data_IF_410171630857
#
_entry.id   IF_410171630857
#
_cell.length_a   1.000
_cell.length_b   1.000
_cell.length_c   1.000
_cell.angle_alpha   90.00
_cell.angle_beta   90.00
_cell.angle_gamma   90.00
#
_symmetry.space_group_name_H-M   'P 1'
#
loop_
_entity.id
_entity.type
_entity.pdbx_description
1 polymer ?
#
# COMPACT_ATOMS: atom_id res chain seq x y z
N UNK A 1 5.75 -42.66 -90.54
CA UNK A 1 4.50 -42.79 -91.15
C UNK A 1 4.03 -41.22 -90.32
N UNK A 2 4.01 -40.58 -91.34
CA UNK A 2 2.59 -40.26 -92.01
C UNK A 2 1.06 -40.10 -91.11
N UNK A 3 0.58 -39.27 -90.87
CA UNK A 3 0.04 -37.90 -92.19
C UNK A 3 -0.69 -36.69 -91.02
N UNK A 4 -0.95 -35.59 -92.20
CA UNK A 4 -1.32 -34.25 -91.66
C UNK A 4 -2.14 -33.84 -93.46
N UNK A 5 -3.39 -33.09 -93.04
CA UNK A 5 -4.20 -32.28 -92.00
C UNK A 5 -5.64 -32.26 -92.22
N UNK A 6 -6.23 -31.88 -91.26
CA UNK A 6 -7.88 -31.13 -91.45
C UNK A 6 -8.50 -31.43 -91.32
N UNK A 7 -9.90 -30.13 -90.86
CA UNK A 7 -11.24 -30.28 -91.07
C UNK A 7 -11.84 -30.80 -90.43
N UNK A 8 -13.36 -30.06 -89.58
CA UNK A 8 -14.03 -28.83 -90.29
C UNK A 8 -14.83 -28.38 -88.53
N UNK A 9 -15.29 -27.33 -88.74
CA UNK A 9 -15.98 -26.36 -88.37
C UNK A 9 -16.88 -26.20 -86.91
N UNK A 10 -17.12 -24.78 -86.36
CA UNK A 10 -18.21 -25.08 -85.80
C UNK A 10 -18.94 -25.16 -84.23
N UNK A 11 -18.50 -24.10 -83.56
CA UNK A 11 -19.69 -23.50 -82.52
C UNK A 11 -20.18 -23.93 -81.09
N UNK A 12 -20.36 -22.99 -80.53
CA UNK A 12 -20.85 -23.24 -78.76
C UNK A 12 -19.65 -23.47 -77.81
N UNK A 13 -19.70 -22.58 -77.06
CA UNK A 13 -19.01 -22.59 -75.84
C UNK A 13 -20.43 -22.62 -74.51
N UNK A 14 -20.14 -23.68 -73.56
CA UNK A 14 -20.64 -23.69 -71.95
C UNK A 14 -19.72 -23.01 -71.61
N UNK A 15 -19.75 -21.98 -70.35
CA UNK A 15 -19.32 -21.62 -69.74
C UNK A 15 -19.77 -22.60 -68.21
N UNK A 16 -17.88 -22.41 -67.88
CA UNK A 16 -17.13 -23.12 -66.44
C UNK A 16 -16.74 -22.62 -65.26
N UNK A 17 -17.59 -21.50 -64.95
CA UNK A 17 -16.98 -20.78 -63.98
C UNK A 17 -17.48 -21.54 -62.58
N UNK A 18 -16.52 -22.70 -62.00
CA UNK A 18 -16.66 -23.33 -60.83
C UNK A 18 -15.70 -23.56 -59.93
N UNK A 19 -16.06 -23.10 -58.73
CA UNK A 19 -15.05 -23.45 -57.50
C UNK A 19 -13.60 -22.96 -57.57
N UNK A 20 -13.21 -22.09 -57.62
CA UNK A 20 -11.85 -21.42 -56.92
C UNK A 20 -11.83 -20.06 -55.80
N UNK A 21 -13.26 -19.83 -56.23
CA UNK A 21 -13.31 -18.52 -54.59
C UNK A 21 -13.77 -19.23 -52.92
N UNK A 22 -14.73 -20.42 -53.58
CA UNK A 22 -15.37 -20.79 -51.95
C UNK A 22 -14.15 -21.76 -51.35
N UNK A 23 -13.09 -22.34 -52.10
CA UNK A 23 -11.99 -22.98 -51.53
C UNK A 23 -10.84 -21.53 -50.74
N UNK A 24 -10.94 -20.78 -51.05
CA UNK A 24 -10.22 -19.77 -50.40
C UNK A 24 -10.92 -18.96 -49.71
N UNK A 25 -12.15 -18.58 -49.74
CA UNK A 25 -12.67 -18.16 -48.12
C UNK A 25 -13.02 -18.87 -47.13
N UNK A 26 -13.31 -20.40 -47.84
CA UNK A 26 -13.48 -21.25 -46.26
C UNK A 26 -12.21 -21.09 -45.88
N UNK A 27 -10.94 -21.44 -46.64
CA UNK A 27 -9.38 -20.92 -45.47
C UNK A 27 -9.47 -20.08 -44.84
N UNK A 28 -9.73 -18.82 -45.59
CA UNK A 28 -9.40 -17.33 -44.63
C UNK A 28 -10.51 -17.59 -43.41
N UNK A 29 -11.76 -17.94 -43.41
CA UNK A 29 -12.78 -18.27 -42.05
C UNK A 29 -12.12 -19.05 -41.18
N UNK A 30 -11.81 -20.24 -41.94
CA UNK A 30 -11.11 -21.20 -40.43
C UNK A 30 -9.83 -20.43 -40.05
N UNK A 31 -9.09 -20.28 -41.19
CA UNK A 31 -7.65 -19.29 -40.27
C UNK A 31 -8.23 -17.94 -39.06
N UNK A 32 -9.05 -17.55 -40.08
CA UNK A 32 -9.91 -16.56 -38.90
C UNK A 32 -10.34 -16.91 -37.38
N UNK A 33 -10.81 -17.78 -38.13
CA UNK A 33 -11.68 -18.69 -36.54
C UNK A 33 -10.18 -19.33 -35.47
N UNK A 34 -9.48 -20.03 -36.40
CA UNK A 34 -8.60 -20.62 -35.47
C UNK A 34 -7.67 -19.69 -34.56
N UNK A 35 -7.25 -18.25 -34.95
CA UNK A 35 -7.04 -17.30 -34.67
C UNK A 35 -7.40 -16.67 -33.53
N UNK A 36 -9.17 -16.66 -34.27
CA UNK A 36 -9.97 -15.91 -32.60
C UNK A 36 -9.62 -16.71 -31.62
N UNK A 37 -10.22 -18.38 -31.84
CA UNK A 37 -10.06 -19.47 -30.60
C UNK A 37 -8.55 -19.51 -30.14
N UNK A 38 -7.50 -18.70 -30.76
CA UNK A 38 -6.26 -19.20 -30.59
C UNK A 38 -6.17 -17.89 -29.54
N UNK A 39 -6.30 -17.22 -29.98
CA UNK A 39 -6.82 -15.29 -28.95
C UNK A 39 -7.24 -15.64 -28.30
N UNK A 40 -8.45 -16.17 -28.15
CA UNK A 40 -9.46 -16.14 -26.94
C UNK A 40 -8.89 -17.23 -26.08
N UNK A 41 -8.59 -18.23 -26.28
CA UNK A 41 -7.69 -18.86 -25.33
C UNK A 41 -6.85 -18.71 -24.53
N UNK A 42 -5.87 -17.68 -25.66
CA UNK A 42 -4.74 -17.31 -24.82
C UNK A 42 -5.20 -16.26 -24.19
N UNK A 43 -6.26 -15.57 -24.60
CA UNK A 43 -6.40 -14.54 -23.19
C UNK A 43 -6.98 -15.17 -21.86
N UNK A 44 -7.68 -16.10 -22.14
CA UNK A 44 -8.41 -16.93 -21.02
C UNK A 44 -7.04 -17.24 -20.04
N UNK A 45 -6.28 -17.88 -20.96
CA UNK A 45 -5.12 -18.70 -20.31
C UNK A 45 -4.06 -17.44 -19.07
N UNK A 46 -4.49 -16.66 -20.32
CA UNK A 46 -3.59 -15.66 -19.10
C UNK A 46 -4.37 -14.87 -18.06
N UNK A 47 -5.79 -14.51 -18.08
CA UNK A 47 -6.16 -13.81 -17.25
C UNK A 47 -6.54 -14.70 -16.38
N UNK A 48 -6.26 -16.04 -16.52
CA UNK A 48 -6.17 -16.79 -15.51
C UNK A 48 -4.90 -16.88 -14.84
N UNK A 49 -3.69 -16.95 -14.96
CA UNK A 49 -2.46 -16.91 -14.83
C UNK A 49 -2.61 -15.56 -13.91
N UNK A 50 -2.91 -14.34 -14.86
CA UNK A 50 -2.82 -13.11 -13.49
C UNK A 50 -3.97 -13.10 -12.32
N UNK A 51 -5.57 -13.87 -12.68
CA UNK A 51 -5.81 -14.10 -11.03
C UNK A 51 -4.61 -15.39 -10.16
N UNK A 52 -3.78 -15.97 -10.95
CA UNK A 52 -3.07 -17.03 -10.00
C UNK A 52 -2.17 -16.06 -8.89
N UNK A 53 -1.43 -14.74 -9.57
CA UNK A 53 -0.60 -14.35 -8.58
C UNK A 53 -1.39 -13.19 -7.87
N UNK A 54 -2.60 -12.61 -8.14
CA UNK A 54 -3.46 -11.69 -7.44
C UNK A 54 -3.53 -11.73 -6.43
N UNK A 55 -3.73 -13.22 -6.08
CA UNK A 55 -4.02 -13.56 -3.94
C UNK A 55 -2.77 -13.02 -3.67
N UNK A 56 -1.72 -12.85 -3.56
CA UNK A 56 -0.44 -12.04 -3.32
C UNK A 56 -1.10 -10.86 -2.45
N UNK A 57 -1.01 -10.03 -4.07
CA UNK A 57 -1.84 -8.55 -4.01
C UNK A 57 -2.43 -8.14 -3.10
N UNK A 58 -3.53 -9.27 -2.46
CA UNK A 58 -4.89 -9.03 -2.40
C UNK A 58 -5.07 -8.49 -1.24
N UNK A 59 -4.49 -8.25 -0.21
CA UNK A 59 -4.02 -7.43 1.14
C UNK A 59 -3.75 -5.81 0.67
N UNK A 60 -3.29 -5.53 -0.35
CA UNK A 60 -2.41 -4.59 -0.70
C UNK A 60 -4.23 -3.48 -1.68
N UNK A 61 -4.78 -4.52 -2.67
CA UNK A 61 -6.04 -4.00 -3.07
C UNK A 61 -7.29 -3.79 -2.28
N UNK A 62 -7.56 -5.06 -1.05
CA UNK A 62 -8.75 -4.69 -0.19
C UNK A 62 -8.54 -3.52 0.58
N UNK A 63 -7.68 -2.45 0.54
CA UNK A 63 -7.12 -1.37 1.66
C UNK A 63 -8.10 -0.31 1.08
N UNK A 64 -7.69 0.00 -0.53
CA UNK A 64 -8.55 0.75 -1.33
C UNK A 64 -9.49 0.74 -1.96
N UNK A 65 -9.69 -0.72 -1.68
CA UNK A 65 -11.10 -1.46 -2.34
C UNK A 65 -12.45 -1.24 -0.99
N UNK A 66 -12.02 -1.54 0.00
CA UNK A 66 -13.16 -1.43 0.59
C UNK A 66 -13.09 0.32 1.52
N UNK A 67 -12.17 0.87 0.81
CA UNK A 67 -12.42 2.25 1.23
C UNK A 67 -13.20 3.05 0.34
N UNK A 68 -13.21 2.33 -0.95
CA UNK A 68 -14.11 2.64 -2.14
C UNK A 68 -15.82 2.42 -2.11
N UNK A 69 -15.95 1.13 -1.09
CA UNK A 69 -16.83 0.41 -1.40
C UNK A 69 -17.68 0.40 0.22
N UNK A 70 -16.91 1.24 1.39
CA UNK A 70 -17.63 1.14 2.69
C UNK A 70 -17.94 2.54 2.49
N UNK A 71 -19.58 2.50 3.63
CA UNK A 71 -20.67 4.01 3.73
C UNK A 71 -19.07 4.94 4.43
N UNK A 72 -19.32 6.56 4.16
CA UNK A 72 -18.52 7.16 4.60
C UNK A 72 -18.50 7.44 6.44
N UNK A 73 -19.58 6.80 7.04
CA UNK A 73 -20.05 6.75 7.98
C UNK A 73 -19.15 5.44 9.13
N UNK A 74 -19.05 4.39 8.36
CA UNK A 74 -18.42 3.15 8.88
C UNK A 74 -17.04 2.57 8.24
N UNK A 75 -16.19 3.79 6.96
CA UNK A 75 -15.26 3.80 6.48
C UNK A 75 -14.02 3.38 7.11
N UNK A 76 -13.63 3.96 8.42
CA UNK A 76 -12.92 3.74 9.52
C UNK A 76 -12.40 2.76 10.23
N UNK A 77 -14.11 2.19 10.75
CA UNK A 77 -14.36 0.88 11.18
C UNK A 77 -14.10 -0.32 9.83
N UNK A 78 -14.67 -0.13 9.00
CA UNK A 78 -14.46 -1.49 8.01
C UNK A 78 -13.11 -1.59 7.99
N UNK A 79 -12.10 -0.29 7.22
CA UNK A 79 -10.82 -0.32 7.04
C UNK A 79 -9.49 -0.41 8.52
N UNK A 80 -10.39 -0.45 9.60
CA UNK A 80 -9.54 -1.04 11.05
C UNK A 80 -10.35 -2.98 10.67
N UNK A 81 -10.81 -2.97 10.89
CA UNK A 81 -11.49 -4.66 10.67
C UNK A 81 -10.63 -5.29 9.94
N UNK A 82 -10.20 -4.67 8.21
CA UNK A 82 -9.43 -5.47 7.33
C UNK A 82 -7.78 -5.51 8.09
N UNK A 83 -7.88 -4.50 8.40
CA UNK A 83 -6.31 -3.96 9.24
C UNK A 83 -6.05 -5.00 10.36
N UNK A 84 -6.47 -4.91 11.18
CA UNK A 84 -6.62 -6.09 12.31
C UNK A 84 -6.66 -7.65 11.72
N UNK A 85 -7.34 -7.82 10.92
CA UNK A 85 -7.32 -9.35 10.18
C UNK A 85 -5.83 -9.37 9.48
N UNK A 86 -4.93 -8.50 8.91
CA UNK A 86 -3.97 -8.47 8.06
C UNK A 86 -3.11 -8.82 9.29
N UNK A 87 -3.29 -7.95 10.09
CA UNK A 87 -1.69 -8.34 11.49
C UNK A 87 -2.29 -9.73 12.28
N UNK A 88 -3.53 -10.08 12.58
CA UNK A 88 -3.32 -11.05 13.38
C UNK A 88 -3.47 -12.30 12.27
N UNK A 89 -3.50 -12.21 11.04
CA UNK A 89 -3.41 -13.31 10.03
C UNK A 89 -1.39 -13.21 9.77
N UNK A 90 -1.02 -12.70 9.82
CA UNK A 90 0.53 -12.56 10.04
C UNK A 90 0.93 -13.72 11.19
N UNK A 91 0.74 -13.00 12.56
CA UNK A 91 0.99 -13.78 13.69
C UNK A 91 0.49 -15.08 13.95
N UNK A 92 -0.86 -15.09 13.26
CA UNK A 92 -1.44 -16.98 13.50
C UNK A 92 -0.44 -17.42 12.56
N UNK A 93 -0.17 -17.12 10.94
CA UNK A 93 0.31 -17.79 10.18
C UNK A 93 2.10 -18.27 10.31
N UNK A 94 2.71 -17.67 11.83
CA UNK A 94 3.93 -18.07 12.10
C UNK A 94 3.88 -19.34 13.27
N UNK A 95 2.71 -18.99 14.10
CA UNK A 95 2.71 -19.88 15.04
C UNK A 95 1.83 -21.28 14.15
N UNK A 96 1.27 -21.18 13.62
CA UNK A 96 0.79 -22.26 12.76
C UNK A 96 1.89 -23.00 11.76
N UNK A 97 2.48 -22.26 11.70
CA UNK A 97 3.62 -22.91 10.46
C UNK A 97 4.35 -23.51 12.09
N UNK A 98 5.42 -22.97 12.89
CA UNK A 98 5.88 -23.32 13.99
C UNK A 98 5.43 -24.80 14.08
N UNK A 99 4.23 -24.23 14.76
CA UNK A 99 3.01 -26.07 15.16
C UNK A 99 3.25 -27.00 13.74
N UNK A 100 3.50 -27.03 13.08
CA UNK A 100 2.85 -28.12 12.02
C UNK A 100 4.41 -28.19 11.18
N UNK A 101 5.45 -27.75 11.24
CA UNK A 101 6.74 -27.42 11.13
C UNK A 101 7.43 -28.75 12.36
N UNK A 102 7.20 -28.36 13.56
CA UNK A 102 7.51 -29.55 14.17
C UNK A 102 6.92 -30.73 14.66
N UNK A 103 5.80 -30.91 14.50
CA UNK A 103 5.20 -32.41 14.87
C UNK A 103 4.51 -32.81 13.44
N UNK A 104 4.99 -32.36 12.11
CA UNK A 104 4.63 -32.29 11.32
C UNK A 104 5.77 -32.58 9.67
N UNK A 105 5.51 -33.25 8.99
CA UNK A 105 6.50 -31.89 7.17
C UNK A 105 5.81 -30.79 7.27
N UNK A 106 7.34 -30.08 7.32
CA UNK A 106 7.22 -29.16 6.94
C UNK A 106 6.34 -29.05 4.91
N UNK A 107 5.96 -29.82 4.51
CA UNK A 107 5.24 -29.98 3.22
C UNK A 107 3.53 -29.48 3.67
N UNK A 108 2.84 -29.94 4.88
CA UNK A 108 1.70 -29.94 5.00
C UNK A 108 1.50 -28.55 5.24
N UNK A 109 2.42 -27.47 5.71
CA UNK A 109 2.04 -26.05 5.83
C UNK A 109 1.68 -25.73 4.77
N UNK A 110 2.41 -26.08 3.27
CA UNK A 110 2.07 -25.69 1.68
C UNK A 110 0.34 -26.40 1.52
N UNK A 111 0.25 -27.16 1.49
CA UNK A 111 -1.16 -28.02 1.41
C UNK A 111 -2.07 -27.00 2.58
N UNK A 112 -2.19 -26.71 3.47
CA UNK A 112 -2.84 -25.86 4.28
C UNK A 112 -3.06 -24.26 3.58
N UNK A 113 -1.88 -23.59 3.54
CA UNK A 113 -2.41 -22.89 2.50
C UNK A 113 -2.49 -22.53 1.30
N UNK A 114 -2.46 -23.51 0.47
CA UNK A 114 -3.29 -24.21 -0.85
C UNK A 114 -4.46 -23.62 -0.53
N UNK A 115 -5.44 -24.78 0.35
CA UNK A 115 -6.44 -24.85 0.50
C UNK A 115 -7.37 -23.50 1.99
N UNK A 116 -6.64 -22.69 2.36
CA UNK A 116 -7.10 -21.34 2.81
C UNK A 116 -6.66 -20.52 1.47
N UNK A 117 -6.03 -20.50 0.56
CA UNK A 117 -6.10 -19.44 -0.26
C UNK A 117 -7.05 -19.91 -1.67
N UNK A 118 -7.48 -21.14 -1.90
CA UNK A 118 -8.98 -21.86 -2.89
C UNK A 118 -9.72 -21.23 -1.78
N UNK A 119 -10.05 -21.58 -0.45
CA UNK A 119 -11.72 -20.71 0.10
C UNK A 119 -11.77 -18.99 -0.25
N UNK A 120 -10.02 -18.55 0.13
CA UNK A 120 -10.50 -17.33 -0.23
C UNK A 120 -10.65 -16.78 -1.40
N UNK A 121 -10.37 -17.64 -2.48
CA UNK A 121 -10.68 -17.62 -3.73
C UNK A 121 -12.14 -18.04 -3.94
N UNK A 122 -12.85 -18.75 -3.73
CA UNK A 122 -14.54 -19.74 -4.05
C UNK A 122 -14.88 -18.54 -3.04
N UNK A 123 -14.65 -17.43 -1.69
CA UNK A 123 -15.82 -16.78 -1.14
C UNK A 123 -15.60 -15.17 -1.61
N UNK A 124 -14.34 -15.24 -2.58
CA UNK A 124 -14.33 -13.53 -3.67
C UNK A 124 -15.49 -13.54 -4.36
N UNK A 125 -15.47 -15.20 -5.21
CA UNK A 125 -15.86 -15.51 -6.34
C UNK A 125 -17.60 -15.71 -6.48
N UNK A 126 -17.87 -16.41 -5.06
CA UNK A 126 -19.59 -16.01 -4.58
C UNK A 126 -20.19 -14.69 -3.81
N UNK A 127 -19.21 -13.91 -3.43
CA UNK A 127 -19.45 -12.43 -2.52
C UNK A 127 -19.04 -11.11 -3.11
N UNK A 128 -17.78 -11.52 -3.80
CA UNK A 128 -17.84 -10.21 -4.08
C UNK A 128 -18.23 -9.61 -5.81
N UNK A 129 -19.52 -8.18 -5.40
CA UNK A 129 -20.28 -7.49 -6.81
C UNK A 129 -19.17 -7.24 -8.16
N UNK A 130 -19.86 -7.31 -8.89
CA UNK A 130 -19.40 -6.71 -10.03
C UNK A 130 -19.24 -5.27 -10.18
N UNK A 131 -17.72 -4.96 -9.97
CA UNK A 131 -17.23 -3.65 -9.85
C UNK A 131 -17.07 -2.89 -11.18
N UNK A 132 -17.93 -2.38 -11.56
CA UNK A 132 -17.57 -1.86 -13.01
C UNK A 132 -16.50 -1.24 -13.32
N UNK A 133 -15.77 -1.45 -14.38
CA UNK A 133 -14.22 -0.56 -14.96
C UNK A 133 -14.42 0.80 -14.87
N UNK A 134 -13.80 1.43 -13.52
CA UNK A 134 -13.81 2.61 -13.32
C UNK A 134 -13.24 3.80 -14.99
N UNK A 135 -12.39 2.91 -15.62
CA UNK A 135 -11.35 3.56 -16.32
C UNK A 135 -11.09 3.40 -18.40
N UNK A 136 -12.57 3.27 -18.36
CA UNK A 136 -12.43 2.94 -20.22
C UNK A 136 -11.07 3.75 -21.17
N UNK A 137 -9.69 3.36 -21.64
CA UNK A 137 -8.90 3.82 -21.99
C UNK A 137 -7.83 4.39 -21.63
N UNK A 138 -7.44 3.76 -20.65
CA UNK A 138 -6.17 4.02 -20.03
C UNK A 138 -5.07 3.11 -20.80
N UNK A 139 -4.02 3.83 -21.67
CA UNK A 139 -2.91 2.64 -21.93
C UNK A 139 -1.97 2.68 -20.57
N UNK A 140 -1.89 0.97 -20.57
CA UNK A 140 -1.35 0.86 -19.22
C UNK A 140 0.33 1.15 -19.12
N UNK A 141 1.30 1.13 -20.20
CA UNK A 141 2.19 1.99 -20.57
C UNK A 141 2.60 3.15 -20.02
N UNK A 142 1.27 4.28 -20.36
CA UNK A 142 1.48 5.82 -19.87
C UNK A 142 1.24 5.56 -18.37
N UNK A 143 0.70 4.71 -17.94
CA UNK A 143 0.40 4.52 -16.18
C UNK A 143 1.66 4.52 -15.46
N UNK A 144 2.10 3.37 -16.20
CA UNK A 144 3.40 3.49 -15.47
C UNK A 144 4.42 4.02 -16.12
N UNK A 145 4.60 4.19 -16.53
CA UNK A 145 5.76 5.94 -17.18
C UNK A 145 5.48 6.82 -16.22
N UNK A 146 4.18 7.06 -16.47
CA UNK A 146 3.54 8.23 -15.64
C UNK A 146 4.27 8.36 -13.62
N UNK A 147 4.37 6.93 -13.41
CA UNK A 147 4.86 6.55 -12.14
C UNK A 147 5.72 6.97 -11.73
N UNK A 148 6.54 6.30 -12.68
CA UNK A 148 8.29 6.29 -12.88
C UNK A 148 8.52 7.58 -13.00
N UNK A 149 8.34 8.36 -13.67
CA UNK A 149 8.38 10.05 -13.38
C UNK A 149 7.92 10.89 -12.72
N UNK A 150 6.70 10.59 -11.69
CA UNK A 150 6.43 10.91 -10.27
C UNK A 150 7.58 10.96 -9.04
N UNK A 151 7.93 9.54 -9.26
CA UNK A 151 9.06 9.31 -8.44
C UNK A 151 10.30 10.56 -8.60
N UNK A 152 10.68 11.01 -9.90
CA UNK A 152 11.40 11.93 -9.92
C UNK A 152 11.19 13.23 -10.11
N UNK A 153 9.72 13.56 -10.45
CA UNK A 153 9.11 14.77 -10.12
C UNK A 153 8.92 15.34 -8.84
N UNK A 154 7.86 14.46 -7.93
CA UNK A 154 8.02 14.45 -6.62
C UNK A 154 8.92 14.26 -5.72
N UNK A 155 9.90 15.45 -5.20
CA UNK A 155 10.85 15.15 -4.15
C UNK A 155 10.33 14.58 -2.24
N UNK A 156 9.32 14.72 -2.31
CA UNK A 156 8.60 14.44 -1.11
C UNK A 156 8.22 12.31 -1.76
N UNK A 157 7.64 12.28 -2.67
CA UNK A 157 7.37 10.61 -2.60
C UNK A 157 8.96 10.29 -2.43
N UNK A 158 9.74 10.59 -3.54
CA UNK A 158 11.13 9.56 -3.53
C UNK A 158 11.80 9.57 -2.39
N UNK A 159 11.47 10.92 -1.37
CA UNK A 159 12.40 11.28 0.23
C UNK A 159 11.48 9.78 1.09
N UNK A 160 10.25 9.90 1.04
CA UNK A 160 9.44 8.99 1.91
C UNK A 160 9.63 7.27 0.68
N UNK A 161 9.96 7.11 -0.34
CA UNK A 161 9.96 5.92 -0.84
C UNK A 161 11.54 5.32 -0.33
N UNK A 162 12.54 5.99 -0.52
CA UNK A 162 13.81 6.09 -0.04
C UNK A 162 14.53 5.54 1.46
N UNK A 163 13.07 5.79 2.31
CA UNK A 163 13.24 5.71 3.85
C UNK A 163 12.01 3.89 3.76
N UNK A 164 11.33 4.34 3.23
CA UNK A 164 10.63 2.89 3.13
C UNK A 164 11.46 1.75 2.73
N UNK A 165 11.72 2.14 1.67
CA UNK A 165 13.28 0.83 1.07
C UNK A 165 13.92 0.45 2.20
N UNK A 166 14.98 1.31 2.68
CA UNK A 166 15.49 0.92 4.09
C UNK A 166 15.39 0.51 4.65
N UNK A 167 13.79 0.78 5.56
CA UNK A 167 13.07 0.22 6.76
C UNK A 167 13.00 -0.98 6.72
N UNK A 168 12.23 -1.10 5.33
CA UNK A 168 11.63 -2.64 4.98
C UNK A 168 12.75 -3.80 4.51
N UNK A 169 13.84 -2.79 4.37
CA UNK A 169 14.96 -3.81 4.13
C UNK A 169 15.66 -4.02 5.62
N UNK A 170 15.88 -3.30 6.62
CA UNK A 170 16.37 -3.27 8.23
C UNK A 170 15.22 -4.62 8.67
N UNK A 171 13.88 -4.20 8.12
CA UNK A 171 12.23 -4.90 9.04
C UNK A 171 12.62 -6.84 9.01
N UNK A 172 13.07 -6.78 7.04
CA UNK A 172 12.86 -8.35 6.53
C UNK A 172 14.54 -9.12 7.11
N UNK A 173 15.50 -7.65 6.75
CA UNK A 173 16.52 -8.72 7.65
C UNK A 173 16.49 -9.10 8.45
N UNK A 174 16.10 -8.65 9.42
CA UNK A 174 15.89 -8.98 10.82
C UNK A 174 14.98 -10.12 11.30
N UNK A 175 14.11 -10.17 10.77
CA UNK A 175 13.17 -11.28 10.73
C UNK A 175 13.33 -12.18 9.76
N UNK A 176 14.14 -12.45 9.17
CA UNK A 176 14.79 -13.99 8.46
C UNK A 176 16.25 -14.23 9.58
N UNK A 177 17.17 -13.20 9.58
CA UNK A 177 18.19 -13.72 10.70
C UNK A 177 17.73 -13.91 12.22
N UNK A 178 16.71 -13.41 12.35
CA UNK A 178 16.54 -13.57 14.03
C UNK A 178 16.04 -15.61 13.59
N UNK A 179 15.28 -15.68 12.91
CA UNK A 179 14.97 -17.01 12.92
C UNK A 179 16.63 -18.10 12.81
N UNK A 180 17.40 -18.06 12.31
CA UNK A 180 18.61 -18.40 12.46
C UNK A 180 19.63 -17.86 13.54
N UNK A 181 19.22 -16.85 14.21
CA UNK A 181 20.11 -16.61 15.36
C UNK A 181 19.47 -17.85 16.27
N UNK A 182 17.62 -18.22 16.95
CA UNK A 182 17.56 -18.69 17.10
C UNK A 182 17.07 -20.09 17.26
N UNK A 183 17.59 -20.30 15.69
CA UNK A 183 18.04 -21.91 15.68
C UNK A 183 19.27 -22.63 15.86
N UNK A 184 19.96 -21.93 15.95
CA UNK A 184 21.62 -22.09 16.45
C UNK A 184 21.61 -21.92 17.59
N UNK A 185 23.05 -22.42 17.81
CA UNK A 185 23.16 -21.98 19.27
C UNK A 185 23.79 -21.17 19.45
N UNK A 186 23.77 -20.02 20.45
CA UNK A 186 23.25 -20.40 21.42
C UNK A 186 21.96 -21.17 22.12
N UNK A 187 21.47 -20.74 21.40
CA UNK A 187 19.78 -21.14 21.71
C UNK A 187 19.22 -22.20 21.21
N UNK A 188 19.36 -22.97 19.92
CA UNK A 188 18.68 -23.93 19.82
C UNK A 188 17.57 -23.99 20.06
N UNK A 189 16.82 -23.34 20.19
CA UNK A 189 14.91 -22.95 20.06
C UNK A 189 14.46 -23.87 19.12
N UNK A 190 13.45 -24.45 19.01
CA UNK A 190 12.23 -25.21 18.14
C UNK A 190 11.67 -24.61 17.50
N UNK A 191 11.67 -24.72 16.19
CA UNK A 191 10.22 -24.28 15.33
C UNK A 191 8.93 -23.74 15.68
N UNK A 192 8.48 -24.36 17.10
CA UNK A 192 7.63 -24.04 17.86
C UNK A 192 7.97 -22.47 18.75
N UNK A 193 9.15 -22.74 19.27
CA UNK A 193 9.56 -21.70 20.29
C UNK A 193 9.70 -20.05 19.29
N UNK A 194 10.27 -20.49 17.94
CA UNK A 194 10.20 -19.47 17.44
C UNK A 194 9.45 -18.95 16.73
N UNK A 195 8.14 -19.81 16.61
CA UNK A 195 6.74 -19.12 16.16
C UNK A 195 6.24 -18.73 17.11
N UNK A 196 6.59 -18.60 18.34
CA UNK A 196 6.01 -17.75 19.39
C UNK A 196 6.21 -16.07 19.85
N UNK A 197 7.74 -15.87 19.04
CA UNK A 197 8.29 -14.74 18.75
C UNK A 197 7.53 -14.23 18.35
N UNK A 198 6.26 -14.49 17.18
CA UNK A 198 5.19 -13.76 16.14
C UNK A 198 4.15 -12.65 17.64
N UNK A 199 3.80 -13.26 18.74
CA UNK A 199 3.28 -13.04 19.98
C UNK A 199 3.85 -11.52 20.10
N UNK A 200 4.59 -11.09 20.00
CA UNK A 200 5.74 -9.89 20.02
C UNK A 200 4.64 -8.61 19.29
N UNK A 201 4.09 -9.40 18.26
CA UNK A 201 3.33 -8.07 17.19
C UNK A 201 1.94 -8.08 17.84
N UNK A 202 1.60 -8.66 19.00
CA UNK A 202 0.52 -8.25 19.58
C UNK A 202 0.94 -7.14 20.06
N UNK A 203 2.19 -6.61 21.23
CA UNK A 203 2.63 -5.98 22.01
C UNK A 203 2.41 -4.78 21.52
N UNK A 204 3.14 -4.76 19.67
CA UNK A 204 3.24 -3.83 19.24
C UNK A 204 1.97 -3.11 18.02
N UNK A 205 0.83 -3.84 18.26
CA UNK A 205 -0.42 -3.54 18.06
C UNK A 205 -1.50 -2.89 19.17
N UNK A 206 -0.96 -3.49 20.52
CA UNK A 206 -1.81 -2.87 21.15
C UNK A 206 -0.89 -1.27 21.90
N UNK A 207 0.25 -1.05 21.56
CA UNK A 207 1.32 0.32 21.76
C UNK A 207 0.67 1.09 20.59
N UNK A 208 0.22 0.67 19.07
CA UNK A 208 -0.04 1.29 18.63
C UNK A 208 -0.70 2.77 18.50
N UNK A 209 -2.39 2.47 19.39
CA UNK A 209 -3.02 3.57 19.85
C UNK A 209 -2.04 4.43 20.99
N UNK A 210 -1.37 4.17 21.32
CA UNK A 210 -0.98 5.32 22.48
C UNK A 210 0.39 5.80 21.76
N UNK A 211 1.09 5.44 21.00
CA UNK A 211 2.12 6.43 20.33
C UNK A 211 1.38 7.12 18.99
N UNK A 212 0.00 6.93 18.35
CA UNK A 212 -0.56 7.50 17.44
C UNK A 212 -0.75 8.82 17.83
N UNK A 213 -2.04 8.51 19.44
CA UNK A 213 -1.99 9.70 20.11
C UNK A 213 -1.17 10.44 20.65
N UNK A 214 -0.25 10.34 21.06
CA UNK A 214 0.88 10.93 21.81
C UNK A 214 2.07 11.42 20.29
N UNK A 215 2.11 11.18 19.59
CA UNK A 215 3.09 11.60 18.47
C UNK A 215 2.17 12.38 17.10
N UNK A 216 1.34 11.23 16.77
CA UNK A 216 0.87 11.84 14.68
C UNK A 216 0.12 13.13 15.31
N UNK A 217 -1.01 12.89 16.41
CA UNK A 217 -1.38 14.19 16.42
C UNK A 217 -1.35 15.21 16.77
N UNK A 218 0.21 15.71 17.24
CA UNK A 218 0.85 16.80 17.83
C UNK A 218 1.66 17.47 17.35
N UNK A 219 2.78 16.08 16.31
CA UNK A 219 4.08 16.72 15.60
C UNK A 219 3.57 16.41 14.30
N UNK A 220 4.64 17.33 13.42
CA UNK A 220 4.99 17.40 12.25
C UNK A 220 5.09 15.77 11.48
N UNK A 221 5.17 15.34 10.19
CA UNK A 221 5.05 14.21 9.79
C UNK A 221 6.63 13.70 9.83
N UNK A 222 7.32 14.99 9.10
CA UNK A 222 8.70 14.45 9.47
C UNK A 222 9.69 14.50 10.68
N UNK A 223 8.97 14.80 11.51
CA UNK A 223 9.52 14.54 13.65
C UNK A 223 8.76 13.39 13.58
N UNK A 224 7.84 13.43 13.11
CA UNK A 224 7.14 11.28 13.65
C UNK A 224 7.98 9.94 12.98
N UNK A 225 8.12 10.50 11.86
CA UNK A 225 9.66 9.82 10.85
C UNK A 225 11.10 9.85 11.38
N UNK A 226 11.34 10.67 11.75
CA UNK A 226 12.61 10.74 12.56
C UNK A 226 12.34 9.94 13.60
N UNK A 227 11.20 10.15 14.65
CA UNK A 227 11.23 9.55 16.11
C UNK A 227 11.07 8.10 15.77
N UNK A 228 10.42 7.71 14.98
CA UNK A 228 10.32 5.78 14.00
C UNK A 228 11.74 5.48 13.80
N UNK A 229 12.29 6.52 13.37
CA UNK A 229 13.85 5.66 12.89
C UNK A 229 14.63 5.61 14.11
N UNK A 230 14.62 6.88 14.88
CA UNK A 230 15.11 6.66 16.09
C UNK A 230 14.92 5.49 17.36
N UNK A 231 13.78 5.29 17.38
CA UNK A 231 13.14 4.48 18.34
C UNK A 231 14.17 2.76 17.23
N UNK A 232 13.70 3.20 16.00
CA UNK A 232 14.78 1.32 15.70
C UNK A 232 15.70 1.89 15.55
N UNK A 233 16.64 2.72 15.33
CA UNK A 233 17.90 2.29 15.53
C UNK A 233 18.85 2.01 16.92
N UNK A 234 17.73 2.53 17.64
CA UNK A 234 18.62 2.34 19.01
C UNK A 234 17.86 0.72 19.73
N UNK A 235 16.48 0.31 18.95
CA UNK A 235 16.61 -0.84 19.22
C UNK A 235 17.89 -1.36 18.56
N UNK A 236 18.14 -1.92 17.40
CA UNK A 236 19.06 -2.32 16.61
C UNK A 236 20.50 -2.03 17.54
N UNK A 237 20.55 -1.07 17.69
CA UNK A 237 22.21 -0.89 18.23
C UNK A 237 22.16 -1.89 19.25
N UNK A 238 21.21 -1.67 20.53
CA UNK A 238 21.12 -2.42 21.69
C UNK A 238 20.78 -3.97 21.60
N UNK A 239 20.27 -4.52 20.40
CA UNK A 239 20.25 -5.78 19.97
C UNK A 239 21.31 -6.52 19.31
N UNK A 240 22.28 -5.12 18.93
CA UNK A 240 23.55 -5.87 17.82
C UNK A 240 24.46 -6.19 18.95
N UNK A 241 25.00 -5.67 20.03
CA UNK A 241 25.69 -5.95 21.33
C UNK A 241 25.18 -6.68 22.34
N UNK A 242 23.99 -6.85 22.54
CA UNK A 242 23.57 -7.82 23.58
C UNK A 242 22.55 -8.73 22.99
N UNK A 243 21.88 -9.23 21.87
CA UNK A 243 21.64 -10.22 21.41
C UNK A 243 22.63 -11.51 21.26
N UNK A 244 24.12 -11.44 21.66
CA UNK A 244 24.79 -12.55 21.14
C UNK A 244 24.87 -12.76 22.49
N UNK A 245 24.17 -12.28 23.85
CA UNK A 245 24.39 -12.72 24.88
C UNK A 245 22.81 -13.19 25.35
N UNK A 246 21.90 -12.71 25.34
CA UNK A 246 20.82 -12.49 25.72
C UNK A 246 19.03 -12.77 25.08
N UNK A 247 18.32 -13.65 25.17
CA UNK A 247 17.16 -13.54 24.15
C UNK A 247 16.43 -12.04 24.42
N UNK A 248 16.46 -11.41 25.44
CA UNK A 248 16.10 -10.32 25.65
C UNK A 248 16.38 -9.05 24.77
N UNK A 249 17.66 -9.37 24.40
CA UNK A 249 18.34 -8.44 22.95
C UNK A 249 17.04 -8.39 21.69
N UNK A 250 16.98 -9.73 21.51
CA UNK A 250 15.85 -9.63 20.16
C UNK A 250 14.68 -9.69 20.08
N UNK A 251 14.31 -9.53 21.18
CA UNK A 251 12.84 -9.54 22.00
C UNK A 251 12.43 -7.29 22.19
N UNK A 252 13.90 -7.04 22.66
CA UNK A 252 13.50 -5.59 22.79
C UNK A 252 13.81 -4.55 21.19
N UNK A 253 14.67 -5.19 20.25
CA UNK A 253 14.74 -5.17 19.26
C UNK A 253 13.49 -5.29 18.17
N UNK A 254 12.91 -6.50 18.31
CA UNK A 254 11.64 -6.67 17.76
C UNK A 254 10.12 -5.59 18.10
N UNK A 255 10.42 -5.68 19.32
CA UNK A 255 9.38 -4.12 19.21
C UNK A 255 9.23 -2.90 19.16
N UNK A 256 10.81 -3.17 19.34
CA UNK A 256 11.21 -1.29 18.83
C UNK A 256 11.09 -1.28 17.55
N UNK A 257 11.75 -2.15 16.62
CA UNK A 257 11.77 -2.10 14.66
C UNK A 257 9.89 -2.20 14.56
N UNK A 258 9.67 -2.92 15.39
CA UNK A 258 8.17 -3.45 14.36
C UNK A 258 7.05 -2.25 14.82
N UNK A 259 7.33 -1.48 15.97
CA UNK A 259 7.17 -0.23 16.75
C UNK A 259 6.93 0.71 15.98
N UNK A 260 9.04 1.25 15.50
CA UNK A 260 9.31 2.26 14.47
C UNK A 260 9.20 1.85 13.29
N UNK A 261 8.54 0.93 12.75
CA UNK A 261 8.11 0.86 11.29
C UNK A 261 7.01 0.73 10.91
N UNK A 262 5.89 0.72 11.83
CA UNK A 262 5.20 0.94 11.67
C UNK A 262 4.59 2.45 12.18
N UNK A 263 5.31 3.04 13.10
CA UNK A 263 5.13 4.94 12.67
C UNK A 263 5.70 5.55 11.70
N UNK A 264 6.82 5.11 11.10
CA UNK A 264 7.64 5.19 9.92
C UNK A 264 6.58 4.71 8.95
N UNK A 265 5.89 4.17 8.69
CA UNK A 265 4.88 3.76 7.29
C UNK A 265 3.71 4.57 7.40
N UNK A 266 3.26 4.65 8.55
CA UNK A 266 2.02 5.54 8.83
C UNK A 266 2.36 6.94 8.84
N UNK A 267 3.05 7.62 9.07
CA UNK A 267 3.81 8.94 8.64
C UNK A 267 4.04 8.76 7.56
N UNK A 268 4.75 8.52 7.22
CA UNK A 268 5.18 8.13 5.21
C UNK A 268 3.75 8.40 4.56
N UNK A 269 3.39 7.14 4.64
CA UNK A 269 1.79 7.14 4.00
C UNK A 269 0.91 8.39 3.87
N UNK A 270 0.97 8.76 5.29
CA UNK A 270 -0.17 9.85 5.77
C UNK A 270 0.36 11.61 4.96
N UNK A 271 1.69 11.18 5.09
CA UNK A 271 2.36 12.31 4.31
C UNK A 271 2.29 12.77 2.83
N UNK A 272 2.66 11.52 2.12
CA UNK A 272 2.66 11.44 0.75
C UNK A 272 1.18 11.21 0.13
N UNK A 273 -0.01 10.80 1.15
CA UNK A 273 -1.32 11.11 0.65
C UNK A 273 -2.19 12.33 0.35
N UNK A 274 -1.24 13.42 0.78
CA UNK A 274 -1.92 14.82 0.77
C UNK A 274 -1.42 15.91 -0.50
N UNK A 275 -0.37 15.09 -1.24
CA UNK A 275 -0.11 15.38 -2.65
C UNK A 275 -0.99 15.70 -3.29
N UNK A 276 -1.94 14.16 -3.98
CA UNK A 276 -3.37 14.50 -4.81
C UNK A 276 -3.92 13.54 -4.44
N UNK A 277 -5.44 13.91 -4.23
CA UNK A 277 -6.10 12.74 -3.92
C UNK A 277 -6.86 12.07 -5.21
N UNK A 278 -6.38 11.93 -6.54
CA UNK A 278 -6.51 11.50 -8.24
C UNK A 278 -5.54 10.60 -7.84
N UNK A 279 -4.28 10.83 -7.23
CA UNK A 279 -3.04 10.37 -7.64
C UNK A 279 -2.60 9.30 -6.69
N UNK A 280 -3.61 9.02 -5.34
CA UNK A 280 -3.22 8.46 -4.37
C UNK A 280 -3.10 6.69 -4.81
N UNK A 281 -3.40 5.93 -5.67
CA UNK A 281 -3.53 4.94 -6.04
C UNK A 281 -2.09 4.93 -6.63
N UNK A 282 -1.55 5.71 -7.22
CA UNK A 282 -0.25 5.71 -8.17
C UNK A 282 0.96 5.80 -7.05
N UNK A 283 0.25 6.60 -6.36
CA UNK A 283 1.17 7.09 -4.98
C UNK A 283 1.33 5.89 -4.19
N UNK A 284 0.80 5.00 -3.70
CA UNK A 284 0.60 4.01 -3.07
C UNK A 284 1.39 2.66 -3.78
N UNK A 285 1.69 2.57 -4.73
CA UNK A 285 1.81 1.53 -6.02
C UNK A 285 3.12 1.81 -5.51
N UNK A 286 3.78 3.10 -5.96
CA UNK A 286 5.03 3.59 -6.16
C UNK A 286 5.91 3.30 -5.29
N UNK A 287 5.25 3.73 -3.72
CA UNK A 287 5.32 3.77 -2.30
C UNK A 287 5.92 2.22 -1.95
N UNK A 288 4.74 0.97 -2.34
CA UNK A 288 4.81 0.00 -2.08
C UNK A 288 6.16 -1.03 -3.05
N UNK A 289 6.44 -0.69 -4.28
CA UNK A 289 7.31 -1.11 -5.19
C UNK A 289 8.62 -0.67 -4.23
N UNK A 290 8.97 0.23 -3.51
CA UNK A 290 10.16 0.79 -3.36
C UNK A 290 10.48 -0.43 -2.06
N UNK A 291 9.28 -0.69 -1.50
CA UNK A 291 9.03 -0.93 0.16
C UNK A 291 9.78 -2.90 -0.40
N UNK A 292 8.80 -3.45 -1.22
CA UNK A 292 9.08 -4.56 -1.52
C UNK A 292 10.33 -5.10 -2.43
N UNK A 293 11.08 -3.66 -2.39
CA UNK A 293 12.30 -4.07 -3.20
C UNK A 293 13.77 -3.91 -2.12
N UNK A 294 12.98 -2.92 -0.79
CA UNK A 294 13.67 -2.96 -0.16
C UNK A 294 14.06 -4.55 0.84
N UNK A 295 12.67 -5.08 0.85
CA UNK A 295 12.26 -6.51 1.66
C UNK A 295 13.14 -7.53 1.03
N UNK A 296 13.56 -7.43 -0.50
CA UNK A 296 14.15 -8.14 -1.24
C UNK A 296 15.47 -8.10 -1.12
N UNK A 297 16.04 -6.65 -0.72
CA UNK A 297 17.18 -6.47 -0.73
C UNK A 297 17.83 -6.89 0.66
N UNK A 298 17.14 -6.26 1.62
CA UNK A 298 16.93 -7.08 3.11
C UNK A 298 17.10 -8.11 3.03
N UNK A 299 16.48 -9.01 2.85
CA UNK A 299 16.75 -10.61 2.83
C UNK A 299 18.27 -10.93 2.34
N UNK A 300 18.28 -10.90 1.39
CA UNK A 300 19.31 -11.13 0.54
C UNK A 300 20.79 -10.87 1.14
N UNK A 301 20.85 -9.11 1.26
CA UNK A 301 22.08 -8.50 2.47
C UNK A 301 21.95 -9.67 3.62
N UNK A 302 20.64 -9.80 4.42
CA UNK A 302 20.46 -10.05 5.94
C UNK A 302 21.50 -11.46 6.22
N UNK A 303 20.56 -12.51 4.75
CA UNK A 303 21.21 -13.77 5.41
C UNK A 303 22.77 -13.83 4.81
N UNK A 304 23.07 -12.75 3.34
CA UNK A 304 24.46 -12.94 3.16
C UNK A 304 25.48 -13.16 4.28
N UNK A 305 25.34 -11.49 4.99
CA UNK A 305 26.17 -11.15 6.17
C UNK A 305 25.93 -12.25 7.10
N UNK A 306 24.56 -12.77 7.80
CA UNK A 306 24.59 -13.37 8.43
C UNK A 306 25.43 -14.80 8.53
N UNK A 307 25.43 -15.09 7.25
CA UNK A 307 26.22 -16.37 7.18
C UNK A 307 27.85 -16.25 6.96
N UNK A 308 28.27 -15.00 6.82
CA UNK A 308 30.03 -14.87 7.25
C UNK A 308 30.31 -14.06 8.45
N UNK A 309 29.58 -13.21 9.67
CA UNK A 309 29.97 -12.81 10.20
C UNK A 309 29.03 -12.72 11.87
N UNK A 310 27.74 -13.66 11.20
CA UNK A 310 26.53 -14.03 12.62
C UNK A 310 26.01 -12.85 12.70
N UNK A 311 24.98 -12.96 13.64
CA UNK A 311 24.13 -11.91 14.19
C UNK A 311 25.14 -10.23 14.34
N UNK A 312 25.59 -10.19 14.68
CA UNK A 312 27.05 -8.47 14.74
C UNK A 312 26.52 -8.25 13.23
N UNK A 313 27.13 -8.71 12.30
CA UNK A 313 27.70 -8.30 10.76
C UNK A 313 25.91 -7.84 10.12
N UNK A 314 24.85 -8.64 10.56
CA UNK A 314 23.53 -8.57 9.88
C UNK A 314 23.18 -7.25 10.31
N UNK A 315 23.12 -7.14 12.39
CA UNK A 315 22.87 -5.76 12.91
C UNK A 315 23.45 -4.90 12.53
N UNK A 316 24.77 -4.67 12.08
CA UNK A 316 25.71 -3.76 11.67
C UNK A 316 24.81 -3.39 10.06
N UNK A 317 24.79 -3.86 9.32
CA UNK A 317 24.42 -3.90 8.08
C UNK A 317 22.59 -2.78 8.45
N UNK A 318 21.73 -3.30 9.52
CA UNK A 318 20.45 -3.07 9.28
C UNK A 318 20.68 -1.37 10.41
N UNK A 319 21.60 -1.20 11.04
CA UNK A 319 22.43 0.13 11.76
C UNK A 319 22.65 0.90 10.34
N UNK A 320 23.56 0.59 9.81
CA UNK A 320 23.43 1.34 8.20
C UNK A 320 22.65 1.98 7.34
N UNK A 321 21.56 0.77 7.07
CA UNK A 321 20.31 0.91 6.69
C UNK A 321 19.59 2.05 7.71
N UNK A 322 19.10 2.13 8.57
CA UNK A 322 18.81 2.55 9.20
C UNK A 322 19.50 4.27 9.24
N UNK A 323 20.28 4.01 9.77
CA UNK A 323 21.73 5.37 10.26
C UNK A 323 21.47 6.53 8.03
N UNK A 324 21.04 5.83 7.01
CA UNK A 324 21.16 6.54 6.16
C UNK A 324 19.56 7.03 6.01
N UNK A 325 18.80 6.06 6.47
CA UNK A 325 17.08 6.26 6.19
C UNK A 325 16.89 7.87 7.11
N UNK A 326 17.57 7.64 8.37
CA UNK A 326 17.66 8.92 9.10
C UNK A 326 18.07 10.44 8.45
N UNK A 327 19.58 9.94 8.04
CA UNK A 327 20.20 10.98 6.78
C UNK A 327 19.44 11.84 5.85
N UNK A 328 18.93 10.65 5.45
CA UNK A 328 17.45 11.06 3.94
C UNK A 328 16.55 11.90 4.72
N UNK A 329 16.06 11.55 5.99
CA UNK A 329 14.97 12.15 6.71
C UNK A 329 15.10 13.50 6.96
N UNK A 330 16.73 13.63 7.20
CA UNK A 330 17.13 14.75 7.90
C UNK A 330 17.71 16.22 6.61
N UNK A 331 18.15 15.39 5.32
CA UNK A 331 18.38 16.46 4.32
C UNK A 331 17.42 17.06 3.91
N UNK A 332 16.20 17.37 3.80
CA UNK A 332 14.76 18.13 3.87
C UNK A 332 13.78 17.90 4.90
N UNK A 333 13.95 19.83 4.88
CA UNK A 333 13.03 20.16 6.15
C UNK A 333 11.36 20.32 6.47
N UNK A 334 10.78 19.99 7.37
CA UNK A 334 9.34 19.98 7.33
C UNK A 334 8.14 20.66 6.49
N UNK A 335 8.83 21.56 6.18
CA UNK A 335 7.89 22.68 4.92
C UNK A 335 8.70 22.98 3.72
N UNK A 336 9.60 22.06 3.38
CA UNK A 336 10.62 22.40 2.52
C UNK A 336 9.92 21.85 0.65
N UNK A 337 9.74 22.81 -0.33
CA UNK A 337 9.29 22.62 -1.38
C UNK A 337 10.78 22.12 -2.21
N UNK A 338 12.02 22.09 -2.01
CA UNK A 338 13.00 21.71 -3.13
C UNK A 338 13.45 20.74 -2.91
N UNK A 339 14.45 19.86 -3.13
CA UNK A 339 14.83 18.29 -2.85
C UNK A 339 15.93 18.70 -2.09
N UNK A 340 16.67 19.41 -1.56
CA UNK A 340 17.55 19.89 -0.58
C UNK A 340 17.20 21.52 0.40
N UNK A 341 17.03 21.16 1.58
CA UNK A 341 17.19 22.55 2.00
C UNK A 341 15.74 22.66 3.43
N UNK A 342 16.29 23.61 4.73
CA UNK A 342 15.84 23.98 5.35
C UNK A 342 15.06 25.46 5.90
N UNK A 343 14.86 25.74 4.21
CA UNK A 343 14.26 27.43 4.12
C UNK A 343 13.24 27.75 4.63
N UNK A 344 12.21 26.82 4.52
CA UNK A 344 11.08 26.70 5.68
C UNK A 344 10.51 26.83 6.98
N UNK A 345 11.81 26.67 7.66
CA UNK A 345 11.69 26.99 9.28
C UNK A 345 11.51 25.67 9.80
N UNK A 346 11.86 25.39 11.09
CA UNK A 346 11.68 24.56 12.35
C UNK A 346 10.52 24.07 13.28
N UNK A 347 9.33 24.26 12.67
CA UNK A 347 7.86 24.16 13.59
C UNK A 347 7.82 22.86 13.60
N UNK A 348 7.88 22.63 14.64
CA UNK A 348 7.95 20.88 15.15
C UNK A 348 6.48 20.45 15.57
N UNK A 349 5.06 21.63 15.85
CA UNK A 349 3.97 21.10 15.90
C UNK A 349 3.41 21.38 14.93
N UNK A 350 2.30 20.73 14.60
CA UNK A 350 0.86 20.94 13.89
C UNK A 350 0.69 22.47 14.16
N UNK A 351 0.28 22.91 13.01
CA UNK A 351 -0.04 24.52 12.97
C UNK A 351 -1.65 23.94 13.07
N UNK A 352 -1.67 24.62 14.52
CA UNK A 352 -4.02 24.00 15.07
C UNK A 352 -4.32 24.49 13.66
N UNK A 353 -5.51 23.31 13.30
CA UNK A 353 -6.63 23.40 12.61
C UNK A 353 -7.41 24.31 13.13
N UNK A 354 -7.61 25.14 12.52
CA UNK A 354 -8.75 26.64 13.09
C UNK A 354 -10.28 25.54 13.64
N UNK A 355 -10.46 25.74 14.95
CA UNK A 355 -11.25 25.07 15.58
C UNK A 355 -12.61 25.13 14.85
N UNK A 356 -13.39 24.38 14.51
CA UNK A 356 -14.78 24.86 13.56
C UNK A 356 -15.07 25.32 14.10
N UNK A 357 -16.04 26.57 14.12
CA UNK A 357 -16.76 27.23 14.61
C UNK A 357 -17.78 26.80 14.85
N UNK A 358 -18.54 26.47 16.89
CA UNK A 358 -19.77 25.80 16.66
C UNK A 358 -20.65 26.48 15.71
N UNK A 359 -21.69 25.56 14.82
CA UNK A 359 -22.33 25.77 13.94
C UNK A 359 -23.57 27.16 14.08
N UNK A 360 -23.73 27.43 15.57
CA UNK A 360 -24.59 28.21 16.34
C UNK A 360 -24.01 29.63 16.27
N UNK A 361 -22.52 30.15 16.09
CA UNK A 361 -21.66 31.19 16.27
C UNK A 361 -22.26 32.20 14.91
N UNK A 362 -22.23 31.34 13.86
CA UNK A 362 -23.26 32.18 12.74
C UNK A 362 -24.83 32.55 12.45
N UNK A 363 -25.22 31.92 13.61
CA UNK A 363 -26.60 31.97 13.60
C UNK A 363 -26.85 33.93 14.53
N UNK A 364 -26.16 33.29 15.77
CA UNK A 364 -25.71 34.55 16.33
C UNK A 364 -25.08 35.96 15.88
N UNK A 365 -24.23 35.78 15.23
CA UNK A 365 -23.62 36.79 14.05
C UNK A 365 -24.39 37.64 13.37
N UNK A 366 -25.59 36.76 13.07
CA UNK A 366 -26.73 36.67 12.41
C UNK A 366 -28.13 37.38 12.35
N UNK A 367 -28.49 37.03 13.99
CA UNK A 367 -29.52 37.19 14.67
C UNK A 367 -29.05 39.14 15.52
N UNK A 368 -27.68 39.20 15.87
CA UNK A 368 -27.17 40.13 15.86
C UNK A 368 -27.00 40.97 14.87
N UNK A 369 -27.01 40.91 13.71
CA UNK A 369 -27.55 41.53 12.56
C UNK A 369 -28.84 41.78 12.33
N UNK A 370 -29.76 41.22 12.61
CA UNK A 370 -30.82 41.44 12.29
C UNK A 370 -32.15 41.82 13.35
N UNK A 371 -31.58 42.13 14.06
CA UNK A 371 -32.20 42.92 15.33
C UNK A 371 -32.52 44.83 15.06
N UNK A 372 -33.30 45.33 14.51
CA UNK A 372 -33.71 46.71 14.32
C UNK A 372 -33.67 46.99 15.43
N UNK A 373 -33.14 48.83 16.07
CA UNK A 373 -33.66 49.48 17.09
C UNK A 373 -35.04 49.65 17.27
N UNK A 374 -35.60 48.70 18.55
CA UNK A 374 -37.12 49.05 19.49
C UNK A 374 -36.40 49.83 20.13
N UNK A 375 -36.62 51.10 19.76
CA UNK A 375 -37.12 51.89 21.08
C UNK A 375 -38.52 52.47 21.08
N UNK A 376 -38.91 52.03 22.20
CA UNK A 376 -40.35 51.76 22.76
C UNK A 376 -41.34 53.35 22.44
N UNK A 377 -41.83 53.19 21.40
CA UNK A 377 -43.39 54.24 21.09
C UNK A 377 -44.13 53.88 22.84
N UNK A 378 -44.23 54.89 23.48
CA UNK A 378 -44.96 55.58 24.67
C UNK A 378 -46.05 56.63 23.74
N UNK A 379 -47.34 56.44 24.32
CA UNK A 379 -48.31 57.19 23.66
C UNK A 379 -49.27 57.69 24.55
N UNK A 380 -49.96 58.95 24.57
CA UNK A 380 -50.78 59.94 25.07
C UNK A 380 -50.21 60.52 25.89
N UNK A 381 -50.28 61.82 26.00
CA UNK A 381 -51.45 62.85 25.91
C UNK A 381 -51.80 63.96 25.58
N UNK A 382 -52.83 64.21 25.30
CA UNK A 382 -53.20 65.92 24.85
C UNK A 382 -52.48 67.67 25.73
N UNK A 383 -53.36 68.29 24.74
CA UNK A 383 -53.42 69.82 25.04
C UNK A 383 -51.40 70.69 24.48
N UNK A 384 -51.57 71.64 24.04
CA UNK A 384 -52.59 72.73 24.10
C UNK A 384 -51.98 73.69 22.87
N UNK A 385 -53.18 73.87 22.15
CA UNK A 385 -52.95 75.80 21.90
C UNK A 385 -51.84 76.03 20.87
N UNK A 386 -52.69 76.97 19.55
CA UNK A 386 -51.69 77.95 19.02
C UNK A 386 -50.36 78.48 18.67
N UNK A 387 -49.51 78.24 17.77
CA UNK A 387 -49.74 79.71 17.00
C UNK A 387 -49.12 79.58 15.72
N UNK A 388 -49.89 80.23 14.78
CA UNK A 388 -49.45 80.18 13.60
C UNK A 388 -47.94 80.59 12.92
N UNK A 389 -47.39 80.41 11.71
CA UNK A 389 -46.47 81.49 10.58
C UNK A 389 -47.46 82.22 9.48
N UNK A 390 -46.90 83.34 9.63
CA UNK A 390 -48.03 84.21 8.70
C UNK A 390 -49.28 83.77 7.80
#
# INVERSE_FOLDING_TARGET
>A
MAIDPKDEDRSEKPDLELDTEDISTSNQENAKAKSRDGNATLSSTTYNEEKRDTLTVTPQLMLPLVGDLAPPHRRASSLSVVVSGLALGLLIARVLSGIVANFTSWRNIYWLAFTAQYLTLALLYFFLPDYPAKNKGLNYFKVLWGMAVMVVTEPLLTQACLIGFLLSAAFTSFWTTLTFLLASPPYEYSSLEIGCFAFIGIVVVAFAPVWSRLITDRFVFLFSVVLGLGFEFIGIVISTFIGSFTVAGPIIHAIMMDSGANFTHTANRSNIYNLDPKARNRVNTVYMVFAFGGQIMGTAVGNRLYAQGGWVWSGSSNIAFIGVAVIIGMIRGPKETGWVGWSKGWNIRRDEVPKKRPVGSAEADIEEARSPSEQPAENYTSEAILQNPR
#
